data_IF_375633359672
#
_entry.id   IF_375633359672
#
_cell.length_a   1.000
_cell.length_b   1.000
_cell.length_c   1.000
_cell.angle_alpha   90.00
_cell.angle_beta   90.00
_cell.angle_gamma   90.00
#
_symmetry.space_group_name_H-M   'P 1'
#
loop_
_entity.id
_entity.type
_entity.pdbx_description
1 polymer ?
#
# COMPACT_ATOMS: atom_id res chain seq x y z
N UNK A 1 16.68 -3.32 11.98
CA UNK A 1 17.95 -4.14 12.68
C UNK A 1 18.60 -5.11 12.11
N UNK A 2 20.23 -4.93 11.20
CA UNK A 2 20.63 -5.71 10.63
C UNK A 2 20.84 -7.24 10.70
N UNK A 3 20.58 -8.01 10.23
CA UNK A 3 21.01 -9.65 9.72
C UNK A 3 22.34 -9.58 10.88
N UNK A 4 23.27 -8.74 10.86
CA UNK A 4 24.55 -9.14 11.37
C UNK A 4 24.59 -8.35 13.19
N UNK A 5 23.39 -7.72 12.78
CA UNK A 5 23.30 -7.50 14.78
C UNK A 5 22.35 -8.24 15.40
N UNK A 6 21.09 -8.98 14.46
CA UNK A 6 20.54 -9.87 15.06
C UNK A 6 21.67 -10.93 15.65
N UNK A 7 22.35 -11.46 14.85
CA UNK A 7 22.81 -12.76 15.02
C UNK A 7 23.97 -12.51 15.99
N UNK A 8 24.37 -11.38 16.38
CA UNK A 8 25.28 -11.16 17.59
C UNK A 8 24.84 -10.84 19.04
N UNK A 9 23.32 -10.04 18.62
CA UNK A 9 22.50 -10.49 19.39
C UNK A 9 22.14 -11.68 20.51
N UNK A 10 21.45 -12.37 19.38
CA UNK A 10 21.11 -13.98 19.27
C UNK A 10 22.54 -14.81 20.60
N UNK A 11 23.62 -14.61 19.31
CA UNK A 11 24.90 -15.54 20.27
C UNK A 11 24.78 -14.91 21.69
N UNK A 12 24.73 -13.42 22.31
CA UNK A 12 25.22 -13.17 23.37
C UNK A 12 23.46 -14.05 24.24
N UNK A 13 22.91 -14.09 23.78
CA UNK A 13 21.70 -14.48 24.27
C UNK A 13 21.66 -15.53 24.37
N UNK A 14 22.30 -16.19 23.13
CA UNK A 14 22.13 -17.92 24.07
C UNK A 14 23.60 -18.04 24.66
N UNK A 15 24.54 -17.52 25.07
CA UNK A 15 25.45 -17.53 26.17
C UNK A 15 25.34 -17.25 27.44
N UNK A 16 24.10 -16.57 27.25
CA UNK A 16 23.12 -16.21 28.89
C UNK A 16 22.62 -17.39 29.64
N UNK A 17 21.97 -17.92 28.65
CA UNK A 17 21.01 -19.47 28.63
C UNK A 17 21.70 -20.14 28.75
N UNK A 18 22.94 -20.81 28.45
CA UNK A 18 23.70 -21.68 28.87
C UNK A 18 23.55 -22.14 30.06
N UNK A 19 23.43 -21.23 31.31
CA UNK A 19 23.86 -21.32 32.33
C UNK A 19 22.75 -22.13 33.49
N UNK A 20 21.50 -21.81 32.42
CA UNK A 20 19.71 -22.39 33.06
C UNK A 20 19.69 -23.82 32.37
N UNK A 21 20.59 -24.51 31.09
CA UNK A 21 20.22 -25.78 30.11
C UNK A 21 19.09 -25.02 29.40
N UNK A 22 19.34 -23.58 28.87
CA UNK A 22 18.14 -23.08 27.95
C UNK A 22 18.67 -22.59 26.24
N UNK A 23 17.76 -22.57 25.59
CA UNK A 23 18.00 -22.18 24.37
C UNK A 23 17.48 -20.79 24.07
N UNK A 24 18.37 -20.11 22.68
CA UNK A 24 17.29 -19.11 22.33
C UNK A 24 16.00 -19.57 21.71
N UNK A 25 15.32 -18.43 21.14
CA UNK A 25 13.63 -18.61 20.97
C UNK A 25 14.09 -19.01 19.24
N UNK A 26 14.87 -18.51 18.87
CA UNK A 26 15.51 -18.78 17.19
C UNK A 26 16.91 -19.30 16.89
N UNK A 27 16.82 -20.68 16.28
CA UNK A 27 18.76 -20.98 16.08
C UNK A 27 19.39 -20.41 15.42
N UNK A 28 18.90 -19.15 13.91
CA UNK A 28 19.73 -18.36 13.47
C UNK A 28 18.33 -17.50 12.77
N UNK A 29 19.38 -16.37 12.15
CA UNK A 29 18.61 -15.41 11.21
C UNK A 29 17.52 -16.12 10.11
N UNK A 30 17.43 -17.17 9.79
CA UNK A 30 16.65 -17.81 8.72
C UNK A 30 15.53 -18.50 9.10
N UNK A 31 15.73 -18.92 11.03
CA UNK A 31 14.94 -19.76 11.32
C UNK A 31 13.79 -18.57 11.95
N UNK A 32 14.09 -17.59 12.57
CA UNK A 32 13.36 -16.39 12.49
C UNK A 32 12.34 -15.98 11.25
N UNK A 33 13.24 -15.29 10.52
CA UNK A 33 12.66 -15.07 9.13
C UNK A 33 11.41 -15.92 8.50
N UNK A 34 11.54 -17.90 8.88
CA UNK A 34 11.15 -18.75 8.43
C UNK A 34 9.57 -18.71 9.67
N UNK A 35 9.93 -18.72 10.80
CA UNK A 35 8.69 -18.21 11.53
C UNK A 35 8.09 -17.30 11.27
N UNK A 36 8.54 -16.06 11.22
CA UNK A 36 7.63 -15.01 11.16
C UNK A 36 6.65 -15.31 10.04
N UNK A 37 7.51 -15.84 8.43
CA UNK A 37 6.77 -16.24 7.14
C UNK A 37 5.55 -17.38 7.06
N UNK A 38 5.55 -17.72 8.42
CA UNK A 38 4.75 -18.83 8.98
C UNK A 38 4.01 -18.56 9.33
N UNK A 39 3.72 -17.48 10.40
CA UNK A 39 2.38 -16.89 10.91
C UNK A 39 1.18 -16.87 10.40
N UNK A 40 0.25 -17.80 10.36
CA UNK A 40 -1.15 -17.75 9.89
C UNK A 40 -1.97 -16.75 9.85
N UNK A 41 -1.52 -15.92 10.71
CA UNK A 41 -2.13 -14.48 11.35
C UNK A 41 -1.42 -13.49 10.70
N UNK A 42 -1.80 -12.87 9.56
CA UNK A 42 -0.86 -12.22 8.91
C UNK A 42 -2.54 -11.24 7.86
N UNK A 43 -1.62 -10.00 7.45
CA UNK A 43 -2.80 -9.23 6.62
C UNK A 43 -2.27 -9.97 5.28
N UNK A 44 -2.91 -9.77 4.03
CA UNK A 44 -2.29 -9.63 2.88
C UNK A 44 -0.75 -9.78 2.87
N UNK A 45 -0.37 -10.93 2.45
CA UNK A 45 1.42 -10.48 1.97
C UNK A 45 1.83 -10.07 0.90
N UNK A 46 2.73 -9.53 1.04
CA UNK A 46 4.00 -8.53 -0.15
C UNK A 46 4.64 -9.32 -0.84
N UNK A 47 4.74 -8.99 -1.83
CA UNK A 47 5.19 -9.26 -3.00
C UNK A 47 6.54 -8.12 -3.68
N UNK A 48 7.28 -8.68 -3.66
CA UNK A 48 8.15 -7.55 -4.78
C UNK A 48 8.05 -7.93 -6.10
N UNK A 49 8.24 -7.04 -6.99
CA UNK A 49 8.70 -6.69 -8.78
C UNK A 49 9.40 -6.05 -8.94
N UNK A 50 9.57 -6.08 -9.87
CA UNK A 50 10.66 -5.01 -11.21
C UNK A 50 10.12 -4.45 -12.04
N UNK A 51 10.63 -3.32 -11.95
CA UNK A 51 10.41 -1.84 -13.05
C UNK A 51 10.90 -1.21 -13.29
N UNK A 52 11.12 -1.39 -14.95
CA UNK A 52 11.88 -0.51 -15.72
C UNK A 52 11.71 0.57 -16.42
N UNK A 53 12.27 1.86 -17.16
CA UNK A 53 11.91 2.52 -17.85
C UNK A 53 11.64 1.97 -19.45
N UNK A 54 10.59 2.15 -19.64
CA UNK A 54 10.84 1.94 -21.17
C UNK A 54 11.10 2.51 -22.34
N UNK A 55 12.19 2.12 -22.80
CA UNK A 55 13.00 3.00 -23.74
C UNK A 55 12.01 3.04 -25.09
N UNK A 56 11.99 4.16 -25.64
CA UNK A 56 11.59 4.78 -26.80
C UNK A 56 12.13 5.51 -28.28
N UNK A 57 11.34 5.35 -28.93
CA UNK A 57 12.39 5.92 -30.33
C UNK A 57 12.82 7.13 -30.40
N UNK A 58 12.26 8.11 -29.51
CA UNK A 58 12.83 9.71 -28.93
C UNK A 58 14.02 9.70 -28.51
N UNK A 59 14.78 8.04 -27.27
CA UNK A 59 15.44 8.66 -26.82
C UNK A 59 16.85 8.71 -27.42
N UNK A 60 16.55 8.32 -28.91
CA UNK A 60 17.81 8.57 -29.76
C UNK A 60 18.73 7.40 -29.18
N UNK A 61 20.06 7.08 -30.19
CA UNK A 61 20.85 6.48 -30.15
C UNK A 61 21.92 6.52 -29.36
N UNK A 62 21.86 7.85 -28.57
CA UNK A 62 22.87 8.03 -27.54
C UNK A 62 22.77 7.02 -25.91
N UNK A 63 24.23 7.60 -25.23
CA UNK A 63 24.19 7.43 -24.08
C UNK A 63 23.09 7.41 -22.75
N UNK A 64 22.22 6.46 -22.51
CA UNK A 64 21.09 7.04 -21.75
C UNK A 64 21.42 7.54 -20.52
N UNK A 65 20.35 8.42 -19.71
CA UNK A 65 20.94 8.83 -18.19
C UNK A 65 20.70 7.36 -17.02
N UNK A 66 21.30 7.18 -16.38
CA UNK A 66 21.34 6.30 -15.65
C UNK A 66 19.89 5.73 -14.84
N UNK A 67 19.18 6.93 -14.87
CA UNK A 67 17.95 6.78 -14.69
C UNK A 67 16.68 6.17 -15.27
N UNK A 68 16.94 6.40 -16.56
CA UNK A 68 16.12 5.06 -17.80
C UNK A 68 17.28 3.77 -18.07
N UNK A 69 18.45 3.53 -17.48
CA UNK A 69 18.56 2.45 -17.37
C UNK A 69 18.56 1.05 -16.39
N UNK A 70 17.86 2.29 -14.84
CA UNK A 70 18.54 1.49 -13.38
C UNK A 70 17.11 0.52 -13.77
N UNK A 71 17.20 -0.58 -12.98
CA UNK A 71 16.17 -1.60 -12.17
C UNK A 71 15.63 -0.59 -10.81
N UNK A 72 14.03 -0.79 -10.62
CA UNK A 72 13.66 -0.45 -9.62
C UNK A 72 12.39 -1.12 -8.97
N UNK A 73 12.64 -1.49 -7.72
CA UNK A 73 12.49 -2.70 -7.08
C UNK A 73 10.96 -2.01 -6.75
N UNK A 74 9.58 -2.66 -6.59
CA UNK A 74 8.29 -2.21 -6.25
C UNK A 74 8.00 -3.19 -5.52
N UNK A 75 7.63 -2.93 -4.31
CA UNK A 75 7.31 -3.63 -3.03
C UNK A 75 5.40 -3.38 -3.11
N UNK A 76 4.49 -4.82 -3.04
CA UNK A 76 3.32 -4.49 -3.50
C UNK A 76 2.20 -5.31 -2.57
N UNK A 77 1.00 -5.70 -2.16
CA UNK A 77 0.01 -6.10 -1.48
C UNK A 77 -1.10 -6.46 -3.13
N UNK A 78 -1.14 -7.78 -3.09
CA UNK A 78 -2.58 -7.92 -3.81
C UNK A 78 -3.54 -6.68 -3.56
N UNK A 79 -4.15 -5.84 -4.34
CA UNK A 79 -5.10 -4.75 -4.09
C UNK A 79 -6.25 -5.53 -4.16
N UNK A 80 -6.70 -6.66 -4.73
CA UNK A 80 -7.69 -7.41 -4.92
C UNK A 80 -8.08 -7.40 -3.22
N UNK A 81 -7.31 -8.90 -2.49
CA UNK A 81 -7.04 -9.57 -1.51
C UNK A 81 -7.45 -8.16 -0.19
N UNK A 82 -6.48 -7.12 -0.61
CA UNK A 82 -6.79 -6.54 0.28
C UNK A 82 -7.95 -5.85 0.72
N UNK A 83 -8.69 -5.47 -0.74
CA UNK A 83 -10.00 -4.74 -0.83
C UNK A 83 -11.01 -5.77 0.03
N UNK A 84 -10.71 -7.18 -0.68
CA UNK A 84 -11.18 -8.05 0.15
C UNK A 84 -11.95 -8.20 1.63
N UNK A 85 -10.09 -8.17 2.79
CA UNK A 85 -9.93 -7.62 3.89
C UNK A 85 -10.51 -6.84 4.49
N UNK A 86 -10.72 -5.69 3.54
CA UNK A 86 -11.38 -4.37 4.15
C UNK A 86 -12.80 -4.53 4.17
N UNK A 87 -13.48 -5.13 3.24
CA UNK A 87 -14.77 -5.41 3.49
C UNK A 87 -15.27 -6.99 3.97
N UNK A 88 -14.49 -7.40 4.92
CA UNK A 88 -14.47 -8.44 5.90
C UNK A 88 -14.49 -7.91 7.28
N UNK A 89 -13.93 -6.87 7.35
CA UNK A 89 -13.79 -6.16 8.35
C UNK A 89 -15.34 -5.65 9.15
N UNK A 90 -15.46 -6.78 10.33
CA UNK A 90 -16.71 -6.03 11.06
C UNK A 90 -16.62 -5.02 11.59
N UNK A 91 -15.73 -4.45 12.14
CA UNK A 91 -15.51 -2.99 12.90
C UNK A 91 -16.02 -1.80 12.05
N UNK A 92 -16.53 -2.06 10.66
CA UNK A 92 -17.51 -1.18 9.84
C UNK A 92 -18.83 -1.52 9.89
N UNK A 93 -19.21 -2.22 11.07
CA UNK A 93 -20.85 -1.98 10.99
C UNK A 93 -21.19 -1.03 10.97
N UNK A 94 -22.35 -0.81 10.63
CA UNK A 94 -23.40 0.32 11.19
C UNK A 94 -22.73 1.60 10.13
N UNK A 95 -21.51 1.52 10.09
CA UNK A 95 -20.86 2.35 9.54
C UNK A 95 -20.30 2.15 8.25
N UNK A 96 -20.90 1.48 7.20
CA UNK A 96 -20.65 1.61 6.01
C UNK A 96 -21.99 1.45 4.96
N UNK A 97 -21.81 2.16 3.96
CA UNK A 97 -23.11 2.42 2.68
C UNK A 97 -22.70 0.72 1.78
N UNK A 98 -23.69 0.29 1.88
CA UNK A 98 -23.71 -0.48 0.42
C UNK A 98 -24.06 0.41 -0.51
N UNK A 99 -24.61 0.83 -0.83
CA UNK A 99 -25.76 1.12 -1.79
C UNK A 99 -24.99 3.08 -2.26
N UNK A 100 -24.78 3.78 -3.18
CA UNK A 100 -25.19 5.27 -3.23
C UNK A 100 -26.18 5.85 -2.28
N UNK A 101 -26.06 6.82 -1.63
CA UNK A 101 -26.74 7.57 -0.65
C UNK A 101 -27.45 8.76 -1.17
N UNK A 102 -28.60 9.34 -0.70
CA UNK A 102 -28.65 10.82 -1.19
C UNK A 102 -29.33 11.31 -0.31
N UNK A 103 -29.04 11.92 0.70
CA UNK A 103 -29.47 12.36 2.30
C UNK A 103 -30.51 13.72 1.98
N UNK A 104 -31.23 13.50 1.98
CA UNK A 104 -32.30 14.87 1.86
C UNK A 104 -32.53 15.51 3.28
N UNK A 105 -32.09 17.50 3.45
CA UNK A 105 -32.35 17.87 4.30
C UNK A 105 -33.63 18.29 3.80
N UNK A 106 -34.52 18.47 5.84
CA UNK A 106 -35.58 19.72 5.26
C UNK A 106 -35.07 20.83 4.52
N UNK A 107 -34.24 21.81 4.82
CA UNK A 107 -34.46 23.08 4.73
C UNK A 107 -33.18 23.20 3.40
N UNK A 108 -32.21 22.69 3.16
CA UNK A 108 -30.53 22.81 2.25
C UNK A 108 -31.06 21.75 1.17
N UNK A 109 -31.51 20.93 0.60
CA UNK A 109 -31.72 19.95 -0.03
C UNK A 109 -30.44 18.89 -0.13
N UNK A 110 -29.40 18.37 -0.72
CA UNK A 110 -28.85 17.45 -0.79
C UNK A 110 -27.34 17.52 -0.12
N UNK A 111 -27.50 16.75 1.38
CA UNK A 111 -26.32 16.91 1.81
C UNK A 111 -25.42 16.27 1.49
N UNK A 112 -24.16 15.96 1.20
CA UNK A 112 -22.98 15.20 0.69
C UNK A 112 -22.13 14.90 2.18
N UNK A 113 -21.98 14.39 2.96
CA UNK A 113 -21.34 13.54 3.82
C UNK A 113 -20.18 12.80 3.45
N UNK A 114 -20.74 11.37 3.20
CA UNK A 114 -19.64 10.55 3.01
C UNK A 114 -19.64 9.95 1.45
N UNK A 115 -18.62 9.46 1.33
CA UNK A 115 -18.13 8.80 -0.17
C UNK A 115 -19.27 8.99 -0.67
N UNK A 116 -20.18 7.66 -0.16
CA UNK A 116 -21.20 7.38 -0.99
C UNK A 116 -22.60 8.28 -1.29
N UNK A 117 -22.13 9.65 -0.43
CA UNK A 117 -23.06 10.49 -0.62
C UNK A 117 -22.92 11.32 -1.51
N UNK A 118 -21.44 10.87 -2.52
CA UNK A 118 -21.51 12.14 -3.23
C UNK A 118 -22.35 11.39 -5.19
N UNK A 119 -22.96 12.44 -5.96
CA UNK A 119 -23.23 12.32 -7.31
C UNK A 119 -22.63 11.47 -8.10
N UNK A 120 -21.21 11.48 -8.18
CA UNK A 120 -20.07 10.67 -8.86
C UNK A 120 -20.74 9.16 -8.25
N UNK A 121 -20.55 8.74 -6.86
CA UNK A 121 -20.82 6.90 -6.67
C UNK A 121 -22.28 6.81 -7.37
N UNK A 122 -23.47 7.84 -7.01
CA UNK A 122 -24.79 7.70 -7.85
C UNK A 122 -24.57 8.03 -9.18
N UNK A 123 -23.67 8.03 -10.28
CA UNK A 123 -23.51 8.34 -11.44
C UNK A 123 -23.16 6.55 -11.91
N UNK A 124 -21.28 6.50 -11.23
CA UNK A 124 -21.45 5.04 -11.28
C UNK A 124 -21.74 3.96 -10.98
N UNK A 125 -22.98 3.74 -9.89
CA UNK A 125 -23.97 2.67 -9.44
C UNK A 125 -24.97 2.60 -11.00
N UNK A 126 -25.24 3.92 -11.87
CA UNK A 126 -26.51 3.88 -12.52
C UNK A 126 -25.61 3.13 -13.80
N UNK A 127 -24.30 3.67 -14.35
CA UNK A 127 -23.44 3.22 -15.56
C UNK A 127 -23.77 1.87 -15.17
N UNK A 128 -22.68 1.09 -13.78
CA UNK A 128 -22.70 -0.05 -13.77
C UNK A 128 -23.92 -1.43 -13.84
N UNK A 129 -24.88 -0.31 -13.21
CA UNK A 129 -26.53 -1.42 -13.47
C UNK A 129 -26.82 -1.28 -15.38
N UNK A 130 -26.17 -0.78 -15.91
CA UNK A 130 -26.79 -1.03 -17.40
C UNK A 130 -26.51 -2.39 -17.76
N UNK A 131 -25.62 -2.98 -17.52
CA UNK A 131 -25.42 -4.38 -17.45
C UNK A 131 -26.06 -5.22 -16.68
N UNK A 132 -26.68 -6.19 -17.44
CA UNK A 132 -27.81 -7.02 -16.59
C UNK A 132 -26.66 -8.19 -15.90
N UNK A 133 -25.61 -8.17 -16.08
CA UNK A 133 -24.64 -9.10 -15.08
C UNK A 133 -24.27 -8.36 -13.64
N UNK A 134 -24.10 -7.51 -13.92
CA UNK A 134 -23.87 -6.53 -12.87
C UNK A 134 -25.06 -6.50 -11.32
N UNK A 135 -26.21 -6.61 -12.25
CA UNK A 135 -27.23 -6.60 -10.95
C UNK A 135 -27.47 -7.67 -9.78
N UNK A 136 -27.35 -6.80 -8.67
CA UNK A 136 -27.44 -7.34 -7.35
C UNK A 136 -26.21 -7.09 -6.81
N UNK A 137 -25.01 -6.72 -7.73
CA UNK A 137 -23.58 -6.44 -7.28
C UNK A 137 -23.30 -5.50 -6.84
N UNK A 138 -22.33 -5.33 -5.55
CA UNK A 138 -22.64 -3.84 -4.85
C UNK A 138 -21.28 -3.24 -5.75
N UNK A 139 -21.49 -1.93 -5.56
CA UNK A 139 -20.32 -0.65 -6.12
C UNK A 139 -19.30 -0.74 -5.07
N UNK A 140 -18.00 -0.98 -5.04
CA UNK A 140 -16.94 -0.57 -3.89
C UNK A 140 -16.40 0.14 -4.87
N UNK A 141 -15.91 1.43 -4.60
CA UNK A 141 -15.44 2.38 -4.92
C UNK A 141 -13.44 2.20 -4.50
N UNK A 142 -12.55 2.46 -5.12
CA UNK A 142 -11.40 1.90 -4.13
C UNK A 142 -10.65 3.53 -4.55
N UNK A 143 -10.18 3.95 -3.44
CA UNK A 143 -9.42 5.26 -3.50
C UNK A 143 -7.83 4.79 -2.80
N UNK A 144 -7.17 5.56 -3.91
CA UNK A 144 -5.96 5.45 -4.05
C UNK A 144 -5.11 6.31 -3.95
N UNK A 145 -4.27 6.78 -2.74
CA UNK A 145 -3.47 7.97 -2.20
C UNK A 145 -1.85 7.65 -2.16
N UNK A 146 -1.30 8.35 -2.35
CA UNK A 146 0.55 8.37 -2.87
C UNK A 146 0.80 9.64 -1.91
N UNK A 147 2.11 9.40 -0.84
CA UNK A 147 2.65 10.59 -0.25
C UNK A 147 3.97 10.48 -0.26
N UNK A 148 4.87 11.72 -0.55
CA UNK A 148 6.48 11.21 -0.61
C UNK A 148 6.81 10.79 1.26
N UNK A 149 7.63 9.51 1.27
CA UNK A 149 7.81 9.29 3.30
C UNK A 149 8.92 8.76 3.09
N UNK A 150 10.08 9.28 4.10
CA UNK A 150 11.29 8.51 4.29
C UNK A 150 11.35 7.90 5.26
N UNK A 151 11.61 6.83 4.73
CA UNK A 151 11.70 5.63 5.72
C UNK A 151 12.19 5.49 6.61
N UNK A 152 13.76 5.40 6.51
CA UNK A 152 15.07 5.86 7.11
C UNK A 152 15.76 6.76 7.07
N UNK A 153 16.43 6.93 8.38
CA UNK A 153 17.46 8.53 7.92
C UNK A 153 18.74 7.54 8.43
N UNK A 154 18.80 6.76 9.15
CA UNK A 154 20.05 6.39 9.85
C UNK A 154 20.52 4.75 8.65
N UNK A 155 20.08 4.28 7.64
CA UNK A 155 21.17 3.33 7.22
C UNK A 155 21.01 3.38 6.01
N UNK A 156 21.10 4.77 5.19
CA UNK A 156 21.12 5.22 3.93
C UNK A 156 19.66 5.75 3.55
N UNK A 157 19.72 6.97 2.82
CA UNK A 157 18.57 7.72 2.33
C UNK A 157 17.87 6.83 1.36
N UNK A 158 17.02 5.66 1.65
CA UNK A 158 15.59 5.05 1.18
C UNK A 158 14.65 5.84 1.11
N UNK A 159 13.91 6.59 0.73
CA UNK A 159 13.12 7.84 0.31
C UNK A 159 11.91 6.15 -0.73
N UNK A 160 10.89 6.29 -0.35
CA UNK A 160 9.99 5.22 -0.45
C UNK A 160 8.39 6.45 -1.15
N UNK A 161 7.59 6.13 -2.27
CA UNK A 161 6.40 6.77 -2.44
C UNK A 161 5.59 5.64 -2.08
N UNK A 162 4.87 5.11 -0.89
CA UNK A 162 3.99 4.84 -0.36
C UNK A 162 2.50 4.86 -1.07
N UNK A 163 2.06 3.71 -1.84
CA UNK A 163 1.04 3.76 -2.41
C UNK A 163 -0.02 3.02 -0.88
N UNK A 164 -1.42 4.32 -0.74
CA UNK A 164 -2.37 3.42 0.16
C UNK A 164 -3.54 3.34 -0.56
N UNK A 165 -4.43 2.70 0.22
CA UNK A 165 -6.00 2.33 -0.49
C UNK A 165 -6.40 2.30 0.39
N UNK A 166 -8.00 2.78 0.31
CA UNK A 166 -8.92 3.06 1.16
C UNK A 166 -10.60 2.37 0.25
N UNK A 167 -11.74 1.88 0.84
CA UNK A 167 -12.89 2.13 0.06
C UNK A 167 -13.50 3.13 0.49
N UNK A 168 -14.75 3.71 -0.59
CA UNK A 168 -15.60 4.93 -0.08
C UNK A 168 -16.83 4.02 0.17
N UNK A 169 -17.01 3.03 0.73
CA UNK A 169 -18.02 2.78 1.24
C UNK A 169 -18.22 2.91 3.03
N UNK A 170 -16.96 2.98 3.32
CA UNK A 170 -17.19 3.18 4.72
C UNK A 170 -17.19 4.42 5.04
N UNK A 171 -18.22 5.24 5.94
CA UNK A 171 -18.38 6.57 6.59
C UNK A 171 -16.98 7.51 7.08
N UNK A 172 -17.04 8.57 6.55
CA UNK A 172 -15.91 9.79 6.79
C UNK A 172 -15.55 9.40 8.61
N UNK A 173 -15.82 9.26 9.55
CA UNK A 173 -15.64 9.22 10.73
C UNK A 173 -14.96 7.59 10.97
N UNK A 174 -14.88 6.46 10.34
CA UNK A 174 -13.80 5.54 10.24
C UNK A 174 -13.06 5.74 9.79
N UNK A 175 -12.88 7.11 8.66
CA UNK A 175 -11.74 6.83 7.75
C UNK A 175 -11.00 7.61 8.74
N UNK A 176 -11.45 8.32 9.57
CA UNK A 176 -10.34 9.43 10.32
C UNK A 176 -9.93 8.40 12.22
N UNK A 177 -10.85 7.85 11.84
CA UNK A 177 -10.38 6.88 13.26
C UNK A 177 -9.38 5.43 12.94
N UNK A 178 -8.46 4.80 14.09
CA UNK A 178 -7.91 3.89 13.89
C UNK A 178 -8.71 2.84 13.59
N UNK A 179 -9.13 2.65 12.72
CA UNK A 179 -10.11 1.23 12.41
C UNK A 179 -9.62 0.75 11.21
N UNK A 180 -8.00 0.32 10.61
CA UNK A 180 -7.58 -0.37 9.77
C UNK A 180 -8.09 0.41 8.02
N UNK A 181 -8.93 1.03 8.20
CA UNK A 181 -9.71 1.68 6.80
C UNK A 181 -8.81 2.34 6.03
N UNK A 182 -7.29 2.65 6.33
CA UNK A 182 -6.35 3.21 5.39
C UNK A 182 -5.39 1.78 5.37
N UNK A 183 -5.01 1.35 4.02
CA UNK A 183 -4.11 0.71 4.25
C UNK A 183 -2.82 0.66 3.24
N UNK A 184 -1.63 0.69 3.60
CA UNK A 184 -0.55 0.82 2.59
C UNK A 184 -0.35 -0.42 1.30
N UNK A 185 -0.39 -0.16 0.44
CA UNK A 185 -0.71 -1.43 -0.69
C UNK A 185 0.75 -1.57 -1.80
N UNK A 186 1.52 -0.50 -1.32
CA UNK A 186 2.54 -0.38 -2.15
C UNK A 186 3.80 0.48 -1.46
N UNK A 187 5.57 0.25 -2.07
CA UNK A 187 6.09 0.49 -1.73
C UNK A 187 6.48 1.07 -3.00
N UNK A 188 6.66 2.41 -3.90
CA UNK A 188 7.21 2.65 -5.45
C UNK A 188 8.43 3.24 -4.82
N UNK A 189 9.73 2.67 -5.98
CA UNK A 189 10.98 3.22 -5.79
C UNK A 189 10.90 4.44 -6.34
N UNK A 190 11.88 5.33 -5.40
CA UNK A 190 11.92 6.79 -5.82
C UNK A 190 13.10 6.70 -6.64
N UNK A 191 12.98 7.07 -7.83
CA UNK A 191 14.56 6.86 -8.71
C UNK A 191 14.95 8.40 -8.31
N UNK A 192 16.47 8.02 -8.29
CA UNK A 192 17.65 8.88 -8.42
C UNK A 192 18.13 9.26 -9.51
N UNK A 193 18.43 10.40 -9.61
CA UNK A 193 19.20 11.23 -10.82
C UNK A 193 20.74 12.10 -10.46
N UNK A 194 21.63 12.26 -11.64
CA UNK A 194 22.59 12.94 -11.10
C UNK A 194 21.75 14.60 -11.44
N UNK A 195 22.67 15.74 -10.78
CA UNK A 195 21.82 16.79 -10.97
C UNK A 195 21.65 17.33 -12.20
N UNK A 196 22.37 16.97 -13.03
CA UNK A 196 22.15 17.45 -14.38
C UNK A 196 20.79 16.71 -14.60
N UNK A 197 20.36 16.26 -14.82
CA UNK A 197 18.51 15.42 -15.22
C UNK A 197 17.43 15.34 -14.01
N UNK A 198 17.94 16.22 -13.10
CA UNK A 198 17.37 16.66 -12.00
C UNK A 198 15.99 17.26 -12.21
N UNK A 199 15.98 18.35 -13.14
CA UNK A 199 14.65 19.60 -13.40
C UNK A 199 14.69 18.81 -14.89
N UNK A 200 15.31 17.76 -15.40
CA UNK A 200 14.77 17.22 -16.75
C UNK A 200 13.51 17.39 -16.78
N UNK A 201 12.13 17.26 -17.77
CA UNK A 201 10.79 17.33 -18.07
C UNK A 201 10.60 15.58 -17.87
N UNK A 202 11.41 14.75 -18.74
CA UNK A 202 11.06 13.26 -18.96
C UNK A 202 11.29 12.58 -17.53
N UNK A 203 12.77 13.36 -16.73
CA UNK A 203 12.44 12.37 -15.44
C UNK A 203 11.73 12.83 -14.53
N UNK A 204 10.81 14.04 -14.27
CA UNK A 204 10.01 14.44 -13.89
C UNK A 204 9.13 14.12 -13.82
N UNK A 205 8.29 13.19 -15.19
CA UNK A 205 6.93 12.32 -16.10
C UNK A 205 7.74 11.20 -15.13
N UNK A 206 8.27 11.00 -15.42
CA UNK A 206 9.09 9.09 -14.62
C UNK A 206 9.03 8.71 -13.46
N UNK A 207 9.13 9.77 -12.41
CA UNK A 207 9.34 9.97 -11.30
C UNK A 207 7.89 10.46 -10.71
#
# INVERSE_FOLDING_TARGET
MSAGHYKRLNQLWGATLVRHHDRTSFKNTEDLHETIDSIPLGDVRWTSDTCNYKVTEKDGPGPLPSWKTATYEINFRDPCAVVCNLLANSDFKHEFDYTPIRDFTQTDGIRRRDFMSGDWAWKQADNIGKDKKTHGSMFVPVILGSDKTTVSVATGQNEYWPLYASIGNVHNNVRRAHRDVLVVIGFLALPKTSKEYANDDDFRKFR
#
